data_IF_428865234228
#
_entry.id   IF_428865234228
#
_cell.length_a   1.000
_cell.length_b   1.000
_cell.length_c   1.000
_cell.angle_alpha   90.00
_cell.angle_beta   90.00
_cell.angle_gamma   90.00
#
_symmetry.space_group_name_H-M   'P 1'
#
loop_
_entity.id
_entity.type
_entity.pdbx_description
1 polymer ?
#
# COMPACT_ATOMS: atom_id res chain seq x y z
N UNK A 1 5.78 -8.16 -26.69
CA UNK A 1 5.36 -8.97 -25.19
C UNK A 1 4.36 -8.04 -24.75
N UNK A 2 3.34 -8.87 -24.32
CA UNK A 2 2.33 -8.66 -23.78
C UNK A 2 2.30 -8.97 -22.15
N UNK A 3 1.90 -8.01 -21.36
CA UNK A 3 1.51 -8.15 -19.97
C UNK A 3 0.78 -8.35 -19.68
N UNK A 4 -0.14 -8.83 -18.58
CA UNK A 4 -1.45 -8.79 -17.90
C UNK A 4 -1.05 -8.27 -16.32
N UNK A 5 -1.21 -6.82 -15.56
CA UNK A 5 -1.25 -6.98 -14.58
C UNK A 5 -3.17 -7.39 -13.83
N UNK A 6 -2.86 -8.09 -12.70
CA UNK A 6 -4.09 -8.54 -12.15
C UNK A 6 -4.10 -7.46 -11.02
N UNK A 7 -4.68 -6.64 -10.94
CA UNK A 7 -4.79 -5.72 -9.98
C UNK A 7 -5.78 -5.87 -8.53
N UNK A 8 -5.44 -5.96 -7.22
CA UNK A 8 -6.49 -6.34 -6.22
C UNK A 8 -7.48 -5.21 -6.44
N UNK A 9 -7.41 -4.32 -6.93
CA UNK A 9 -8.74 -3.03 -6.67
C UNK A 9 -8.72 -2.36 -7.71
N UNK A 10 -10.40 -2.20 -8.00
CA UNK A 10 -10.36 -1.31 -9.14
C UNK A 10 -9.65 -0.29 -9.17
N UNK A 11 -9.56 0.38 -10.75
CA UNK A 11 -8.89 1.63 -10.60
C UNK A 11 -9.99 2.81 -10.23
N UNK A 12 -9.60 3.67 -9.20
CA UNK A 12 -10.26 4.96 -8.64
C UNK A 12 -10.12 4.27 -7.29
N UNK A 13 -9.97 3.46 -7.14
CA UNK A 13 -10.33 3.20 -5.52
C UNK A 13 -9.29 3.19 -4.32
N UNK A 14 -8.08 3.22 -4.97
CA UNK A 14 -6.76 3.48 -3.82
C UNK A 14 -5.90 4.38 -5.22
N UNK A 15 -5.38 5.60 -4.83
CA UNK A 15 -4.99 6.35 -5.36
C UNK A 15 -2.91 5.57 -5.12
N UNK A 16 -2.67 5.44 -4.29
CA UNK A 16 -1.44 4.77 -4.31
C UNK A 16 -1.21 3.11 -5.39
N UNK A 17 -2.53 2.52 -5.26
CA UNK A 17 -2.52 1.04 -6.11
C UNK A 17 -2.33 1.74 -7.59
N UNK A 18 -3.54 3.12 -7.92
CA UNK A 18 -3.41 3.67 -9.21
C UNK A 18 -1.94 3.85 -9.47
N UNK A 19 -1.25 4.99 -8.84
CA UNK A 19 0.38 5.33 -9.19
C UNK A 19 1.33 4.22 -9.27
N UNK A 20 1.02 3.00 -8.40
CA UNK A 20 1.82 2.13 -8.78
C UNK A 20 1.84 1.12 -10.51
N UNK A 21 0.38 1.29 -10.48
CA UNK A 21 0.08 0.53 -11.82
C UNK A 21 0.40 1.30 -12.85
N UNK A 22 0.21 2.90 -12.73
CA UNK A 22 1.05 3.90 -13.99
C UNK A 22 2.29 3.77 -13.81
N UNK A 23 3.16 3.72 -12.31
CA UNK A 23 4.75 3.14 -12.51
C UNK A 23 5.19 1.81 -13.20
N UNK A 24 4.05 1.03 -13.16
CA UNK A 24 4.16 -0.25 -13.98
C UNK A 24 3.92 -0.37 -15.44
N UNK A 25 2.94 0.41 -16.20
CA UNK A 25 2.86 0.61 -17.16
C UNK A 25 3.85 1.69 -18.13
N UNK A 26 4.16 2.87 -17.22
CA UNK A 26 5.09 3.64 -17.93
C UNK A 26 6.50 2.92 -18.42
N UNK A 27 6.99 2.26 -17.56
CA UNK A 27 7.82 1.33 -17.75
C UNK A 27 7.67 0.22 -18.51
N UNK A 28 6.85 -0.51 -18.34
CA UNK A 28 6.95 -1.69 -19.89
C UNK A 28 6.67 -1.11 -20.86
N UNK A 29 5.94 0.55 -21.39
CA UNK A 29 5.54 0.88 -22.51
C UNK A 29 6.73 1.26 -23.30
N UNK A 30 7.53 2.37 -22.21
CA UNK A 30 8.91 2.57 -22.33
C UNK A 30 10.29 1.62 -23.33
N UNK A 31 9.57 0.29 -22.57
CA UNK A 31 10.47 -1.28 -23.36
C UNK A 31 9.39 -1.76 -24.56
N UNK A 32 8.35 -1.32 -24.88
CA UNK A 32 7.96 -1.71 -25.91
C UNK A 32 6.50 -3.04 -25.44
N UNK A 33 6.31 -3.28 -24.71
CA UNK A 33 5.90 -3.93 -23.81
C UNK A 33 4.25 -3.52 -23.30
N UNK A 34 3.04 -4.13 -24.14
CA UNK A 34 1.85 -3.65 -24.24
C UNK A 34 1.27 -4.34 -22.84
N UNK A 35 0.74 -3.53 -21.64
CA UNK A 35 0.16 -3.73 -20.93
C UNK A 35 -1.25 -3.96 -20.68
N UNK A 36 -1.87 -4.55 -20.19
CA UNK A 36 -3.55 -4.55 -20.07
C UNK A 36 -3.55 -4.78 -18.12
N UNK A 37 -4.29 -4.50 -17.65
CA UNK A 37 -4.88 -4.77 -16.67
C UNK A 37 -6.67 -5.70 -16.48
N UNK A 38 -6.35 -6.13 -15.70
CA UNK A 38 -7.69 -7.19 -14.97
C UNK A 38 -7.74 -6.99 -13.11
N UNK A 39 -8.83 -6.67 -12.77
CA UNK A 39 -9.53 -6.39 -11.63
C UNK A 39 -10.31 -7.26 -10.69
N UNK A 40 -9.10 -7.75 -9.63
CA UNK A 40 -9.72 -9.12 -8.40
C UNK A 40 -9.91 -8.28 -7.41
N UNK A 41 -11.06 -7.59 -6.94
CA UNK A 41 -11.29 -6.77 -6.23
C UNK A 41 -11.24 -7.48 -4.66
N UNK A 42 -10.44 -7.44 -3.91
CA UNK A 42 -10.34 -7.75 -2.67
C UNK A 42 -11.43 -7.10 -1.99
N UNK A 43 -12.47 -6.28 -1.48
CA UNK A 43 -13.39 -6.03 -0.86
C UNK A 43 -14.90 -6.56 -1.55
N UNK A 44 -14.49 -7.38 -2.65
CA UNK A 44 -15.55 -8.17 -3.34
C UNK A 44 -15.02 -9.77 -2.67
N UNK A 45 -16.37 -10.50 -1.79
CA UNK A 45 -16.27 -11.93 -1.46
C UNK A 45 -15.54 -12.80 -2.13
N UNK A 46 -15.93 -12.76 -3.81
CA UNK A 46 -15.22 -13.47 -4.48
C UNK A 46 -13.97 -13.16 -4.95
N UNK A 47 -13.20 -11.92 -4.70
CA UNK A 47 -11.58 -11.93 -4.92
C UNK A 47 -10.93 -12.72 -5.29
N UNK A 48 -10.97 -13.85 -5.03
CA UNK A 48 -9.71 -14.92 -4.91
C UNK A 48 -10.11 -16.05 -6.14
N UNK A 49 -11.69 -15.95 -6.55
CA UNK A 49 -12.13 -16.37 -7.37
C UNK A 49 -11.81 -15.18 -8.85
N UNK A 50 -12.03 -14.39 -8.79
CA UNK A 50 -11.50 -13.23 -9.98
C UNK A 50 -10.16 -12.95 -10.05
N UNK A 51 -9.38 -13.42 -9.03
CA UNK A 51 -7.59 -13.63 -9.37
C UNK A 51 -7.38 -15.01 -9.77
N UNK A 52 -8.11 -15.82 -10.13
CA UNK A 52 -7.67 -17.19 -10.56
C UNK A 52 -8.09 -17.24 -11.80
N UNK A 53 -9.75 -16.80 -11.98
CA UNK A 53 -9.96 -16.51 -13.68
C UNK A 53 -9.29 -15.60 -14.31
N UNK A 54 -8.39 -14.26 -13.76
CA UNK A 54 -7.79 -13.54 -14.45
C UNK A 54 -6.92 -14.30 -15.14
N UNK A 55 -5.62 -14.57 -14.07
CA UNK A 55 -5.07 -15.56 -14.46
C UNK A 55 -4.74 -16.19 -15.81
N UNK A 56 -5.64 -17.17 -15.30
CA UNK A 56 -5.96 -18.60 -16.32
C UNK A 56 -6.53 -17.65 -17.76
N UNK A 57 -7.40 -16.59 -17.80
CA UNK A 57 -7.85 -16.04 -18.85
C UNK A 57 -6.77 -15.75 -19.46
N UNK A 58 -5.74 -14.97 -19.00
CA UNK A 58 -4.60 -14.34 -19.34
C UNK A 58 -3.60 -14.97 -20.08
N UNK A 59 -3.45 -16.42 -19.52
CA UNK A 59 -2.83 -17.40 -19.74
C UNK A 59 -3.37 -17.90 -21.47
N UNK A 60 -5.13 -18.43 -21.47
CA UNK A 60 -5.05 -19.05 -22.40
C UNK A 60 -5.34 -17.51 -23.19
N UNK A 61 -5.07 -15.83 -23.11
CA UNK A 61 -5.50 -15.40 -24.08
C UNK A 61 -3.68 -14.90 -25.01
N UNK A 62 -3.00 -15.37 -24.55
CA UNK A 62 -1.33 -15.75 -24.90
C UNK A 62 -0.75 -14.03 -24.50
N UNK A 63 -1.14 -13.83 -22.94
CA UNK A 63 0.30 -13.01 -22.50
C UNK A 63 1.12 -13.56 -22.09
N UNK A 64 2.56 -13.07 -22.60
CA UNK A 64 3.57 -14.42 -22.15
C UNK A 64 4.39 -13.41 -20.72
N UNK A 65 3.46 -12.54 -20.10
CA UNK A 65 4.29 -12.19 -18.75
C UNK A 65 2.70 -11.79 -17.78
N UNK A 66 2.53 -12.29 -16.67
CA UNK A 66 1.61 -11.72 -15.51
C UNK A 66 2.07 -11.37 -14.54
N UNK A 67 1.41 -10.21 -14.53
CA UNK A 67 1.90 -9.40 -12.90
C UNK A 67 0.86 -9.80 -11.82
N UNK A 68 1.06 -10.21 -10.39
CA UNK A 68 -0.11 -10.59 -9.41
C UNK A 68 0.28 -10.08 -8.32
N UNK A 69 -0.87 -9.69 -7.75
CA UNK A 69 -1.13 -8.73 -6.17
C UNK A 69 -0.87 -9.86 -5.45
N UNK A 70 -0.09 -10.14 -4.53
CA UNK A 70 -0.32 -10.98 -3.63
C UNK A 70 -0.78 -10.60 -2.21
N UNK A 71 -2.24 -10.82 -2.25
CA UNK A 71 -3.16 -10.34 -1.04
C UNK A 71 -3.16 -11.48 0.15
N UNK A 72 -2.99 -12.38 -0.35
CA UNK A 72 -2.91 -13.93 0.38
C UNK A 72 -1.99 -14.83 -0.51
N UNK A 73 -1.40 -15.00 0.70
CA UNK A 73 0.02 -15.86 0.15
C UNK A 73 -0.16 -17.29 -0.35
N UNK A 74 -1.38 -17.86 -0.51
CA UNK A 74 -1.53 -18.83 -1.48
C UNK A 74 -2.74 -18.47 -2.05
N UNK A 75 -2.94 -17.60 -3.13
CA UNK A 75 -3.56 -17.08 -3.79
C UNK A 75 -2.73 -16.31 -5.08
N UNK A 76 -2.95 -16.43 -6.54
CA UNK A 76 -4.03 -17.75 -6.81
C UNK A 76 -3.06 -18.78 -7.32
N UNK A 77 -2.75 -19.37 -6.36
CA UNK A 77 -1.76 -20.45 -6.55
C UNK A 77 -1.84 -21.01 -7.78
N UNK A 78 -2.99 -22.43 -8.20
CA UNK A 78 -3.31 -22.88 -8.82
C UNK A 78 -2.88 -22.39 -10.55
N UNK A 79 -3.88 -21.10 -10.43
CA UNK A 79 -3.76 -20.40 -11.28
C UNK A 79 -2.35 -19.99 -12.08
N UNK A 80 -1.36 -19.53 -11.49
CA UNK A 80 -0.03 -19.49 -11.25
C UNK A 80 0.29 -20.50 -11.79
N UNK A 81 0.14 -21.54 -10.75
CA UNK A 81 1.13 -23.08 -11.71
C UNK A 81 0.39 -23.46 -13.31
N UNK A 82 -1.02 -23.28 -13.59
CA UNK A 82 -1.43 -23.56 -14.74
C UNK A 82 -0.59 -22.35 -15.62
N UNK A 83 -0.57 -21.69 -15.69
CA UNK A 83 -0.12 -20.28 -16.24
C UNK A 83 1.32 -20.38 -16.47
N UNK A 84 2.45 -20.58 -15.57
CA UNK A 84 3.40 -21.50 -15.77
C UNK A 84 3.88 -22.37 -16.75
N UNK A 85 2.89 -23.57 -16.42
CA UNK A 85 3.25 -24.48 -17.33
C UNK A 85 2.91 -24.22 -18.40
N UNK A 86 2.16 -23.67 -19.39
CA UNK A 86 2.42 -22.42 -20.32
C UNK A 86 3.36 -21.96 -20.94
N UNK A 87 4.13 -21.59 -19.93
CA UNK A 87 5.31 -20.61 -20.55
C UNK A 87 5.18 -19.43 -20.16
N UNK A 88 4.01 -18.91 -19.36
CA UNK A 88 3.97 -17.54 -19.05
C UNK A 88 4.68 -17.32 -18.12
N UNK A 89 5.52 -15.90 -17.85
CA UNK A 89 6.06 -15.64 -16.99
C UNK A 89 5.61 -15.08 -15.65
N UNK A 90 5.52 -15.35 -14.72
CA UNK A 90 4.95 -14.88 -12.86
C UNK A 90 5.76 -13.81 -12.46
N UNK A 91 5.68 -12.45 -12.38
CA UNK A 91 6.02 -11.63 -11.13
C UNK A 91 4.85 -11.25 -10.41
N UNK A 92 5.71 -11.07 -8.84
CA UNK A 92 4.51 -10.46 -7.90
C UNK A 92 5.27 -9.27 -7.09
N UNK A 93 3.76 -8.38 -6.73
CA UNK A 93 4.08 -7.98 -5.66
C UNK A 93 3.86 -8.51 -4.77
N UNK A 94 4.76 -8.82 -3.15
CA UNK A 94 4.79 -9.70 -2.09
C UNK A 94 5.43 -10.39 -2.83
N UNK A 95 5.40 -11.37 -1.97
CA UNK A 95 6.17 -13.06 -1.82
C UNK A 95 5.38 -13.86 -1.66
N UNK A 96 4.87 -14.88 -2.63
CA UNK A 96 3.73 -15.62 -2.45
C UNK A 96 4.11 -17.22 -1.74
N UNK A 97 3.96 -17.90 -1.51
CA UNK A 97 4.22 -19.64 -0.92
C UNK A 97 4.16 -20.27 -2.21
N UNK A 98 3.86 -19.95 -3.47
CA UNK A 98 4.01 -20.63 -4.74
C UNK A 98 5.47 -19.70 -5.57
N UNK A 99 5.57 -20.96 -6.30
CA UNK A 99 6.67 -20.34 -7.39
C UNK A 99 6.28 -19.39 -8.34
N UNK A 100 7.16 -18.19 -8.05
CA UNK A 100 7.11 -17.25 -9.46
C UNK A 100 8.69 -17.19 -9.89
N UNK A 101 8.39 -16.26 -10.77
CA UNK A 101 9.96 -15.78 -11.19
C UNK A 101 10.84 -15.15 -10.69
N UNK A 102 9.86 -14.37 -10.18
CA UNK A 102 10.55 -13.05 -9.07
C UNK A 102 9.71 -12.04 -8.46
N UNK A 103 9.66 -11.72 -7.19
CA UNK A 103 8.96 -10.99 -6.69
C UNK A 103 9.49 -9.37 -6.15
N UNK A 104 8.92 -8.56 -5.90
CA UNK A 104 9.28 -6.90 -4.79
C UNK A 104 8.22 -7.00 -4.05
N UNK A 105 9.20 -6.59 -2.45
CA UNK A 105 8.72 -6.98 -1.50
C UNK A 105 8.44 -5.39 -1.26
N UNK A 106 8.02 -5.15 -0.06
CA UNK A 106 8.01 -3.83 0.58
C UNK A 106 8.35 -3.92 2.06
N UNK A 107 9.27 -2.43 2.48
CA UNK A 107 10.08 -3.04 3.80
C UNK A 107 9.07 -2.14 4.84
N UNK A 108 7.87 -3.39 4.92
CA UNK A 108 6.75 -2.52 5.90
C UNK A 108 7.09 -2.38 6.72
N UNK A 109 7.64 -3.63 7.80
CA UNK A 109 7.63 -3.09 8.88
C UNK A 109 8.86 -2.03 9.27
N UNK A 110 9.96 -1.88 8.86
CA UNK A 110 10.81 -0.89 9.08
C UNK A 110 10.23 0.71 8.84
N UNK A 111 9.06 0.62 7.69
CA UNK A 111 8.39 1.58 7.60
C UNK A 111 7.34 2.29 8.70
N UNK A 112 6.76 1.54 9.22
CA UNK A 112 6.34 1.05 10.50
C UNK A 112 6.88 1.88 11.86
N UNK A 113 8.34 1.29 12.38
CA UNK A 113 9.42 1.85 13.14
C UNK A 113 9.53 3.29 12.63
N UNK A 114 10.20 3.68 11.31
CA UNK A 114 10.33 4.94 10.97
C UNK A 114 9.20 5.93 11.38
N UNK A 115 7.84 5.81 10.98
CA UNK A 115 6.97 6.18 11.42
C UNK A 115 6.23 6.52 12.63
N UNK A 116 6.70 5.74 14.04
CA UNK A 116 6.88 5.66 14.75
C UNK A 116 7.64 6.88 16.10
N UNK A 117 9.48 6.67 15.27
CA UNK A 117 10.39 7.33 15.45
C UNK A 117 9.99 8.77 15.07
N UNK A 118 9.13 8.73 14.47
CA UNK A 118 8.75 10.48 13.82
C UNK A 118 7.52 11.08 14.76
N UNK A 119 6.74 10.17 14.98
CA UNK A 119 5.82 10.72 15.80
C UNK A 119 6.45 11.19 17.18
N UNK A 120 7.48 9.97 17.22
CA UNK A 120 7.89 10.12 19.24
C UNK A 120 8.45 11.72 19.13
N UNK A 121 9.18 12.55 18.10
CA UNK A 121 9.73 13.38 17.98
C UNK A 121 9.08 14.78 17.90
N UNK A 122 7.60 14.36 17.69
CA UNK A 122 6.05 15.41 17.91
C UNK A 122 5.53 15.11 19.10
N UNK A 123 5.85 14.35 20.10
CA UNK A 123 5.06 13.82 21.26
C UNK A 123 6.15 14.06 22.97
N UNK A 124 5.64 14.33 23.66
CA UNK A 124 6.10 14.27 25.28
C UNK A 124 6.62 12.71 25.60
N UNK A 125 7.41 12.89 26.16
CA UNK A 125 7.57 10.79 26.94
C UNK A 125 6.04 10.48 27.12
N UNK A 126 6.54 9.53 27.03
CA UNK A 126 4.82 8.79 27.52
C UNK A 126 3.61 8.99 26.76
N UNK A 127 3.53 9.91 25.84
CA UNK A 127 2.55 10.62 24.92
C UNK A 127 1.59 9.44 24.64
N UNK A 128 0.28 9.18 24.25
CA UNK A 128 -1.03 8.25 24.13
C UNK A 128 -1.26 8.06 22.91
N UNK A 129 -1.21 7.37 22.51
CA UNK A 129 -0.92 7.17 20.96
C UNK A 129 -1.97 5.87 20.65
N UNK A 130 -3.33 6.40 19.63
CA UNK A 130 -4.15 5.12 19.13
C UNK A 130 -4.08 4.76 17.78
N UNK A 131 -3.96 3.89 17.27
CA UNK A 131 -3.69 3.39 15.93
C UNK A 131 -4.94 2.41 15.57
N UNK A 132 -5.01 3.03 13.99
CA UNK A 132 -6.20 2.58 13.11
C UNK A 132 -5.50 1.85 13.22
N UNK A 133 -5.93 -0.08 12.96
CA UNK A 133 -5.48 -0.86 12.04
C UNK A 133 -6.31 -1.05 10.26
N UNK A 134 -5.33 -1.58 9.67
CA UNK A 134 -6.04 -1.79 8.36
C UNK A 134 -6.51 -3.58 8.03
N UNK A 135 -6.55 -3.74 6.92
CA UNK A 135 -7.31 -5.05 6.63
C UNK A 135 -5.96 -6.30 7.02
N UNK A 136 -6.62 -7.66 6.62
CA UNK A 136 -5.46 -8.57 6.91
C UNK A 136 -4.77 -8.95 5.58
N UNK A 137 -4.06 -7.92 5.08
CA UNK A 137 -3.36 -8.12 4.27
C UNK A 137 -1.79 -7.97 4.87
N UNK A 138 -0.68 -8.58 3.47
CA UNK A 138 0.34 -8.78 3.79
C UNK A 138 1.01 -7.51 4.72
N UNK A 139 1.06 -6.32 3.82
CA UNK A 139 1.42 -5.11 3.79
C UNK A 139 1.29 -4.58 5.05
N UNK A 140 -0.01 -4.88 5.00
CA UNK A 140 -0.61 -4.08 6.47
C UNK A 140 -0.14 -4.49 7.77
N UNK A 141 -0.26 -6.15 7.85
CA UNK A 141 -0.01 -7.00 8.58
C UNK A 141 1.57 -6.70 9.00
N UNK A 142 2.58 -6.55 7.91
CA UNK A 142 4.11 -6.71 8.59
C UNK A 142 4.16 -4.47 8.82
N UNK A 143 3.46 -3.47 8.13
CA UNK A 143 3.63 -2.49 8.50
C UNK A 143 2.86 -2.15 10.72
N UNK A 144 1.54 -3.02 11.20
CA UNK A 144 1.75 -2.87 12.52
C UNK A 144 2.43 -3.64 13.40
N UNK A 145 2.83 -4.80 12.61
CA UNK A 145 4.32 -4.83 13.65
C UNK A 145 5.41 -4.34 13.59
N UNK A 146 5.79 -3.34 12.59
CA UNK A 146 6.79 -2.08 12.71
C UNK A 146 6.21 -1.38 13.85
N UNK A 147 4.94 -0.79 13.92
CA UNK A 147 4.13 0.17 14.59
C UNK A 147 4.51 -0.30 15.88
N UNK A 148 3.99 -1.24 15.91
CA UNK A 148 4.08 -1.85 17.84
C UNK A 148 5.67 -2.19 18.06
N UNK A 149 6.53 -2.46 17.52
CA UNK A 149 7.90 -2.06 17.93
C UNK A 149 8.76 -0.99 18.04
N UNK A 150 8.05 0.32 17.03
CA UNK A 150 8.56 1.35 17.34
C UNK A 150 8.01 1.81 18.37
N UNK A 151 6.45 1.89 18.92
CA UNK A 151 5.88 2.39 20.17
C UNK A 151 6.45 1.96 21.30
N UNK A 152 7.26 0.46 20.82
CA UNK A 152 7.82 0.01 22.19
C UNK A 152 9.08 0.26 22.50
N UNK A 153 10.38 0.60 21.40
CA UNK A 153 11.34 1.48 21.35
C UNK A 153 11.35 2.44 21.97
N UNK A 154 10.15 3.76 21.10
CA UNK A 154 9.97 5.08 21.79
C UNK A 154 9.53 5.65 22.92
N UNK A 155 8.93 4.37 23.20
CA UNK A 155 8.68 4.53 24.75
C UNK A 155 7.19 5.26 24.93
N UNK A 156 6.27 5.57 23.48
CA UNK A 156 5.40 5.95 23.46
C UNK A 156 4.23 4.85 24.44
N UNK A 157 2.77 5.35 24.42
CA UNK A 157 2.05 4.15 25.21
C UNK A 157 0.79 3.75 24.61
N UNK A 158 0.82 2.70 23.61
CA UNK A 158 -0.29 2.23 22.88
C UNK A 158 -1.52 2.40 23.49
N UNK A 159 -2.87 2.97 23.52
CA UNK A 159 -3.97 3.09 24.32
C UNK A 159 -4.80 2.09 23.82
N UNK A 160 -4.85 1.49 22.81
CA UNK A 160 -6.00 0.58 22.09
C UNK A 160 -5.46 -0.91 21.65
N UNK A 161 -5.93 -1.76 21.41
CA UNK A 161 -5.31 -2.77 20.04
C UNK A 161 -6.08 -2.42 18.94
N UNK A 162 -4.99 -1.98 17.68
CA UNK A 162 -5.37 -2.22 16.71
C UNK A 162 -6.10 -3.47 15.80
N UNK A 163 -6.09 -4.71 15.90
CA UNK A 163 -6.83 -5.55 15.61
C UNK A 163 -7.98 -6.06 16.19
N UNK A 164 -8.57 -5.08 17.20
CA UNK A 164 -9.89 -4.86 17.95
C UNK A 164 -10.81 -4.21 16.33
N UNK A 165 -11.73 -4.94 16.22
CA UNK A 165 -12.87 -4.89 14.82
C UNK A 165 -13.36 -3.60 15.38
N UNK A 166 -13.46 -2.60 16.18
CA UNK A 166 -13.84 -2.08 16.63
C UNK A 166 -12.66 -0.49 16.44
N UNK A 167 -11.95 -0.81 16.24
CA UNK A 167 -10.50 0.18 15.70
C UNK A 167 -9.67 0.25 14.36
N UNK A 168 -10.53 -1.05 14.01
CA UNK A 168 -9.78 -1.68 12.62
C UNK A 168 -10.61 -1.34 11.41
N UNK A 169 -10.09 -0.65 10.21
CA UNK A 169 -10.31 0.06 9.21
C UNK A 169 -10.30 -0.87 7.53
N UNK A 170 -11.10 -2.06 7.83
CA UNK A 170 -10.81 -3.49 6.60
C UNK A 170 -11.67 -2.79 4.98
N UNK A 171 -11.83 -1.54 4.76
CA UNK A 171 -12.43 -1.10 3.62
C UNK A 171 -11.70 -0.24 3.18
N UNK A 172 -10.26 0.47 3.74
CA UNK A 172 -9.19 1.24 3.04
C UNK A 172 -9.88 2.09 2.29
N UNK A 173 -10.70 2.66 2.92
CA UNK A 173 -11.18 3.91 2.57
C UNK A 173 -11.54 5.08 3.61
N UNK A 174 -11.92 6.27 3.74
CA UNK A 174 -11.95 7.62 4.25
C UNK A 174 -13.15 7.23 5.45
N UNK A 175 -14.23 6.89 4.59
CA UNK A 175 -15.31 6.45 5.82
C UNK A 175 -15.17 5.65 6.65
N UNK A 176 -14.25 4.42 6.66
CA UNK A 176 -14.20 3.63 7.46
C UNK A 176 -12.99 4.37 8.53
N UNK A 177 -12.55 5.27 8.04
CA UNK A 177 -11.50 5.77 8.72
C UNK A 177 -12.09 6.39 9.82
N UNK A 178 -12.97 7.15 9.49
CA UNK A 178 -13.94 8.10 9.83
C UNK A 178 -14.32 7.48 11.53
N UNK A 179 -15.34 6.51 11.09
CA UNK A 179 -15.84 5.49 11.93
C UNK A 179 -14.93 5.24 12.80
N UNK A 180 -13.65 4.44 12.93
CA UNK A 180 -12.83 3.82 13.20
C UNK A 180 -12.27 5.02 13.98
N UNK A 181 -12.03 5.99 13.76
CA UNK A 181 -11.31 7.31 14.77
C UNK A 181 -12.41 8.19 15.63
N UNK A 182 -13.66 7.91 15.25
CA UNK A 182 -15.12 8.30 16.16
C UNK A 182 -15.32 7.68 17.24
N UNK A 183 -15.26 6.12 17.24
CA UNK A 183 -14.83 5.02 18.14
C UNK A 183 -13.43 5.05 18.90
N UNK A 184 -12.37 5.62 18.36
CA UNK A 184 -11.53 6.00 19.09
C UNK A 184 -11.55 7.21 20.41
N UNK A 185 -12.15 8.13 20.12
CA UNK A 185 -12.66 9.26 20.90
C UNK A 185 -13.75 9.14 21.72
N UNK A 186 -14.75 8.48 21.28
CA UNK A 186 -15.43 8.02 22.47
C UNK A 186 -14.62 7.54 23.95
N UNK A 187 -13.63 6.26 23.16
CA UNK A 187 -13.43 5.40 24.38
C UNK A 187 -12.01 5.97 25.17
N UNK A 188 -11.70 6.96 24.51
CA UNK A 188 -9.99 7.17 25.13
C UNK A 188 -10.07 8.58 24.73
N UNK A 189 -10.29 9.51 26.20
CA UNK A 189 -10.27 11.15 26.53
C UNK A 189 -9.03 11.44 26.54
N UNK A 190 -8.07 10.79 26.53
CA UNK A 190 -6.90 11.32 26.33
C UNK A 190 -5.97 10.83 25.15
N UNK A 191 -5.90 11.44 24.43
CA UNK A 191 -4.97 10.82 23.04
C UNK A 191 -4.15 12.21 22.28
N UNK A 192 -2.87 11.82 22.44
CA UNK A 192 -1.80 13.16 22.19
C UNK A 192 -1.16 12.65 20.53
N UNK A 193 -1.39 11.15 20.17
CA UNK A 193 -1.09 10.76 18.54
C UNK A 193 -2.05 9.71 18.21
N UNK A 194 -2.39 9.64 16.94
CA UNK A 194 -3.22 9.05 15.71
C UNK A 194 -2.36 8.34 14.68
N UNK A 195 -2.26 7.20 14.56
CA UNK A 195 -1.73 6.60 13.58
C UNK A 195 -2.26 5.88 12.42
N UNK A 196 -3.45 6.20 12.07
CA UNK A 196 -3.89 5.53 10.65
C UNK A 196 -3.05 4.57 10.00
N UNK A 197 -3.43 3.86 9.19
CA UNK A 197 -2.32 2.59 8.74
C UNK A 197 -2.28 3.24 7.32
N UNK A 198 -3.12 3.82 7.22
CA UNK A 198 -2.57 4.59 5.45
C UNK A 198 -3.00 5.91 5.74
N UNK A 199 -2.91 6.61 4.42
CA UNK A 199 -3.71 7.92 3.95
C UNK A 199 -5.22 8.54 3.52
N UNK A 200 -5.64 7.39 3.31
CA UNK A 200 -7.01 7.08 2.81
C UNK A 200 -7.93 7.11 4.32
N UNK A 201 -6.91 5.89 5.08
CA UNK A 201 -8.04 6.20 6.68
C UNK A 201 -7.40 7.28 7.11
N UNK A 202 -6.30 8.10 6.91
CA UNK A 202 -5.80 9.20 7.68
C UNK A 202 -6.76 10.63 7.36
N UNK A 203 -7.36 10.04 5.80
CA UNK A 203 -8.27 11.46 5.88
C UNK A 203 -9.80 11.58 6.57
N UNK A 204 -10.37 10.16 6.42
CA UNK A 204 -11.47 10.31 7.63
C UNK A 204 -11.22 10.49 9.08
N UNK A 205 -10.10 9.94 9.36
CA UNK A 205 -9.71 10.46 10.87
C UNK A 205 -9.48 12.22 10.98
N UNK A 206 -9.26 12.62 9.89
CA UNK A 206 -9.60 14.52 10.11
C UNK A 206 -10.30 14.39 10.05
N UNK A 207 -11.57 14.17 8.86
CA UNK A 207 -12.89 14.55 9.50
C UNK A 207 -13.68 14.40 11.00
N UNK A 208 -13.30 13.47 11.90
CA UNK A 208 -13.59 12.88 12.90
C UNK A 208 -13.19 13.60 14.14
N UNK A 209 -11.42 14.13 13.84
CA UNK A 209 -10.84 14.59 14.71
C UNK A 209 -11.31 16.29 14.72
N UNK A 210 -12.02 16.69 13.67
CA UNK A 210 -12.41 18.05 13.10
C UNK A 210 -14.08 18.34 13.65
N UNK A 211 -14.65 17.21 13.40
CA UNK A 211 -16.08 16.70 14.19
C UNK A 211 -15.96 17.28 15.61
N UNK A 212 -15.45 16.37 15.97
CA UNK A 212 -14.98 16.19 17.91
C UNK A 212 -14.27 17.86 18.22
N UNK A 213 -13.72 18.68 17.67
CA UNK A 213 -13.11 19.97 17.90
C UNK A 213 -11.33 19.62 18.31
N UNK A 214 -10.85 17.99 18.07
CA UNK A 214 -9.99 18.04 18.35
C UNK A 214 -8.75 18.24 17.37
N UNK A 215 -8.64 18.09 16.05
CA UNK A 215 -7.94 18.48 15.17
C UNK A 215 -6.81 19.30 15.00
N UNK A 216 -6.84 20.41 16.07
CA UNK A 216 -4.87 20.58 16.33
C UNK A 216 -4.49 19.90 17.80
N UNK A 217 -5.19 18.86 18.33
CA UNK A 217 -4.76 18.81 19.71
C UNK A 217 -3.54 17.15 19.27
N UNK A 218 -4.27 16.39 18.23
CA UNK A 218 -3.65 15.06 18.07
C UNK A 218 -2.53 14.73 17.45
N UNK A 219 -1.61 14.46 17.09
CA UNK A 219 -0.36 14.91 16.10
C UNK A 219 -0.85 12.96 15.20
N UNK A 220 -0.52 13.15 14.16
CA UNK A 220 -1.35 12.31 13.50
C UNK A 220 0.19 11.92 12.30
N UNK A 221 0.16 10.55 12.18
CA UNK A 221 1.13 9.86 10.72
C UNK A 221 0.91 9.19 10.23
N UNK A 222 0.58 9.12 8.98
CA UNK A 222 0.57 7.65 8.05
C UNK A 222 1.02 7.37 6.79
N UNK A 223 0.85 6.45 6.34
CA UNK A 223 1.69 5.71 5.05
C UNK A 223 1.09 6.14 3.69
N UNK A 224 1.65 5.95 2.75
CA UNK A 224 1.45 6.06 1.28
C UNK A 224 2.11 7.38 0.53
N UNK A 225 2.13 8.88 1.34
CA UNK A 225 2.46 9.72 0.73
C UNK A 225 1.38 10.16 -0.23
N UNK A 226 0.48 9.94 -0.43
CA UNK A 226 -0.87 10.55 -1.29
C UNK A 226 -0.67 12.44 -1.52
N UNK A 227 -1.13 12.64 -2.71
CA UNK A 227 -0.93 14.19 -2.92
C UNK A 227 -1.74 15.04 -1.91
N UNK A 228 -3.03 14.30 -1.06
CA UNK A 228 -3.69 14.80 -0.56
C UNK A 228 -3.23 14.75 1.18
N UNK A 229 -2.77 14.06 1.23
CA UNK A 229 -2.01 13.96 2.98
C UNK A 229 -0.76 15.15 2.80
N UNK A 230 0.38 15.05 1.52
CA UNK A 230 1.30 16.20 1.70
C UNK A 230 0.75 17.50 1.60
N UNK A 231 -0.81 17.70 1.04
CA UNK A 231 -2.00 18.75 0.85
C UNK A 231 -1.99 19.47 2.48
N UNK A 232 -2.07 18.34 3.01
CA UNK A 232 -2.90 18.62 4.54
C UNK A 232 -1.44 18.42 5.25
N UNK A 233 -0.54 18.33 4.87
CA UNK A 233 0.94 18.36 5.56
C UNK A 233 1.21 20.26 5.38
N UNK A 234 0.84 20.34 4.13
CA UNK A 234 1.51 22.26 3.74
C UNK A 234 0.66 23.16 4.83
N UNK A 235 -0.76 22.88 4.64
CA UNK A 235 -1.99 23.10 5.44
C UNK A 235 -1.38 23.23 7.33
N UNK A 236 -0.64 22.23 7.74
CA UNK A 236 -0.21 22.47 9.17
C UNK A 236 -1.41 21.24 9.88
N UNK A 237 -2.04 20.77 9.02
CA UNK A 237 -3.66 19.74 9.58
C UNK A 237 -2.81 17.94 10.08
N UNK A 238 -1.82 17.92 8.88
CA UNK A 238 -1.23 16.54 9.63
C UNK A 238 0.49 16.64 9.41
N UNK A 239 1.36 15.66 10.43
CA UNK A 239 1.93 15.87 10.85
C UNK A 239 3.29 14.82 10.06
N UNK A 240 2.91 13.80 9.11
CA UNK A 240 4.00 13.38 8.42
C UNK A 240 3.45 11.77 7.96
N UNK A 241 3.87 11.66 6.15
CA UNK A 241 3.41 10.83 5.72
C UNK A 241 3.87 10.16 5.34
N UNK A 242 4.96 8.78 5.27
CA UNK A 242 5.44 7.78 4.72
C UNK A 242 5.65 7.90 3.14
N UNK A 243 5.99 8.55 2.52
CA UNK A 243 5.77 7.72 0.86
C UNK A 243 6.57 6.81 0.23
N UNK A 244 5.52 5.87 0.14
CA UNK A 244 5.90 4.61 -0.10
C UNK A 244 7.05 4.43 -2.02
N UNK A 245 7.16 5.71 -2.26
CA UNK A 245 7.34 5.88 -4.18
C UNK A 245 6.42 5.36 -4.69
N UNK A 246 5.36 4.84 -4.88
CA UNK A 246 4.26 4.33 -5.23
C UNK A 246 4.61 3.87 -7.21
N UNK A 247 4.79 4.85 -8.02
CA UNK A 247 5.74 4.80 -9.37
C UNK A 247 6.63 4.16 -9.48
N UNK A 248 7.83 4.45 -8.27
CA UNK A 248 8.86 4.12 -8.18
C UNK A 248 8.83 2.07 -7.58
N UNK A 249 7.67 2.19 -6.77
CA UNK A 249 7.33 0.18 -6.80
C UNK A 249 6.89 -0.67 -8.21
N UNK A 250 6.09 0.55 -9.27
CA UNK A 250 5.56 -0.27 -10.02
C UNK A 250 7.07 -0.33 -11.11
N UNK A 251 7.80 0.25 -11.39
CA UNK A 251 8.91 0.63 -12.21
C UNK A 251 9.77 -0.58 -11.57
N UNK A 252 9.83 -1.20 -10.73
CA UNK A 252 10.79 -2.17 -10.03
C UNK A 252 10.32 -3.28 -10.23
N UNK A 253 9.11 -4.13 -10.13
CA UNK A 253 8.06 -4.83 -10.72
C UNK A 253 8.42 -4.87 -12.34
N UNK A 254 8.16 -3.99 -13.03
CA UNK A 254 8.19 -3.66 -14.83
C UNK A 254 9.62 -4.27 -14.80
N UNK A 255 10.81 -3.89 -14.16
CA UNK A 255 11.98 -4.23 -14.38
C UNK A 255 12.35 -5.86 -14.44
N UNK A 256 11.30 -6.25 -13.11
CA UNK A 256 11.95 -7.88 -13.18
C UNK A 256 10.97 -8.51 -14.56
N UNK A 257 9.90 -7.85 -14.75
CA UNK A 257 9.18 -8.78 -16.15
C UNK A 257 9.79 -8.56 -17.08
N UNK A 258 10.70 -7.44 -17.36
CA UNK A 258 11.32 -7.23 -18.32
C UNK A 258 12.87 -8.12 -18.63
N UNK A 259 13.05 -7.89 -17.36
CA UNK A 259 14.86 -8.75 -17.20
C UNK A 259 14.11 -10.13 -17.63
N UNK A 260 12.95 -10.95 -16.73
CA UNK A 260 12.39 -12.17 -17.04
C UNK A 260 12.34 -12.94 -18.77
N UNK A 261 11.80 -11.70 -19.28
CA UNK A 261 12.09 -11.95 -21.00
C UNK A 261 13.86 -12.70 -21.25
N UNK A 262 14.42 -12.27 -20.96
CA UNK A 262 16.26 -13.14 -20.79
C UNK A 262 16.69 -13.45 -20.10
N UNK A 263 16.51 -13.49 -18.34
CA UNK A 263 17.16 -14.23 -17.63
C UNK A 263 16.14 -14.96 -16.97
N UNK A 264 16.70 -16.18 -16.40
CA UNK A 264 16.38 -16.54 -15.52
C UNK A 264 16.48 -16.57 -14.13
N UNK A 265 15.22 -15.81 -13.32
CA UNK A 265 15.29 -15.03 -12.17
C UNK A 265 15.25 -15.90 -10.82
N UNK A 266 14.86 -17.16 -10.96
CA UNK A 266 15.29 -18.37 -10.06
C UNK A 266 14.31 -17.77 -8.55
N UNK A 267 13.20 -17.47 -8.83
CA UNK A 267 12.09 -16.67 -7.77
C UNK A 267 13.22 -15.64 -6.85
N UNK A 268 13.80 -14.94 -8.07
CA UNK A 268 14.77 -13.52 -7.51
C UNK A 268 13.55 -13.17 -6.29
N UNK A 269 14.21 -12.89 -4.69
CA UNK A 269 12.87 -11.53 -4.32
C UNK A 269 14.07 -10.11 -4.17
N UNK A 270 13.40 -8.89 -4.53
CA UNK A 270 13.99 -7.86 -4.08
C UNK A 270 12.83 -6.88 -3.47
N UNK A 271 13.75 -5.78 -2.78
CA UNK A 271 13.43 -4.74 -1.83
C UNK A 271 12.85 -3.82 -3.03
N UNK A 272 11.34 -3.50 -3.08
CA UNK A 272 11.24 -2.12 -3.69
C UNK A 272 12.09 -1.11 -2.76
N UNK A 273 12.19 0.08 -3.27
CA UNK A 273 12.58 1.93 -3.08
C UNK A 273 11.76 1.86 -1.16
N UNK A 274 12.91 1.79 -0.62
CA UNK A 274 12.20 2.40 1.20
C UNK A 274 11.48 3.27 1.09
N UNK A 275 11.97 4.39 0.47
CA UNK A 275 10.26 5.66 0.34
C UNK A 275 11.05 6.27 1.22
N UNK A 276 10.01 7.25 1.85
CA UNK A 276 10.82 8.52 2.99
C UNK A 276 9.47 9.07 3.97
N UNK A 277 9.88 9.99 5.07
CA UNK A 277 9.12 10.59 5.48
C UNK A 277 9.23 11.66 4.96
N UNK A 278 7.84 12.45 4.59
CA UNK A 278 7.54 13.98 3.94
C UNK A 278 7.11 14.15 5.61
N UNK A 279 7.59 15.39 5.92
CA UNK A 279 7.10 16.40 7.04
C UNK A 279 6.76 17.86 6.39
N UNK A 280 6.88 18.46 7.52
CA UNK A 280 6.59 19.79 6.65
C UNK A 280 7.36 20.76 6.19
N UNK A 281 8.69 20.07 6.63
CA UNK A 281 9.98 20.78 6.41
C UNK A 281 10.32 20.46 4.82
N UNK A 282 9.71 18.95 4.57
CA UNK A 282 10.13 18.30 3.32
C UNK A 282 8.51 18.76 2.32
N UNK A 283 7.87 18.80 3.03
CA UNK A 283 6.74 18.98 2.10
C UNK A 283 6.12 19.98 0.55
N UNK A 284 6.88 20.79 0.79
CA UNK A 284 7.61 22.16 0.05
C UNK A 284 8.24 21.26 -1.41
N UNK A 285 9.37 20.32 -1.08
CA UNK A 285 9.85 20.02 -2.24
C UNK A 285 9.49 18.19 -2.48
N UNK A 286 8.30 17.98 -1.85
CA UNK A 286 7.48 17.01 -2.65
C UNK A 286 7.26 16.94 -3.76
N UNK A 287 7.67 16.04 -5.06
CA UNK A 287 7.28 16.00 -6.08
C UNK A 287 5.79 15.12 -6.20
N UNK A 288 4.69 15.67 -6.97
CA UNK A 288 3.87 14.59 -7.33
C UNK A 288 3.84 13.25 -8.00
N UNK A 289 2.92 12.33 -7.91
CA UNK A 289 3.58 10.80 -8.28
C UNK A 289 3.13 11.43 -9.67
N UNK A 290 2.40 11.78 -10.11
CA UNK A 290 1.77 12.70 -11.72
C UNK A 290 3.02 12.86 -12.69
N UNK A 291 3.79 13.66 -11.62
CA UNK A 291 5.24 14.71 -12.07
C UNK A 291 6.45 13.75 -12.24
N UNK A 292 6.83 12.54 -11.33
CA UNK A 292 7.41 11.88 -11.71
C UNK A 292 7.77 10.63 -13.09
N UNK A 293 6.74 10.39 -13.39
CA UNK A 293 6.61 9.41 -14.44
C UNK A 293 5.38 9.87 -15.02
N UNK A 294 5.30 9.19 -16.44
CA UNK A 294 4.24 9.79 -17.63
C UNK A 294 3.41 8.72 -17.02
N UNK A 295 1.80 9.19 -17.34
CA UNK A 295 0.70 8.70 -16.97
C UNK A 295 -0.36 8.30 -17.77
N UNK A 296 -0.41 6.97 -18.66
CA UNK A 296 -0.96 6.90 -19.91
C UNK A 296 -2.43 5.99 -19.56
N UNK A 297 -3.36 6.09 -20.89
CA UNK A 297 -4.57 5.27 -20.62
C UNK A 297 -4.46 3.83 -20.55
N UNK A 298 -4.82 3.51 -18.97
CA UNK A 298 -5.12 1.89 -18.19
C UNK A 298 -6.07 1.43 -19.61
N UNK A 299 -5.51 0.02 -20.02
CA UNK A 299 -6.28 -0.37 -21.21
C UNK A 299 -6.83 -2.02 -20.52
N UNK A 300 -7.69 -1.58 -20.58
CA UNK A 300 -8.86 -3.36 -19.77
C UNK A 300 -8.15 -4.16 -20.37
N UNK A 301 -7.97 -5.41 -19.92
CA UNK A 301 -8.19 -7.01 -20.63
C UNK A 301 -9.42 -7.60 -20.99
#
# INVERSE_FOLDING_TARGET
MRALYVSPMIYGANQAVDAICHGLEAELDAHGIEMRVAYADFDEPDWKEQADRAVRAGADAGYEAIVVWVIDPDVPADAVAYARAKGVRVVSFERPRYPVEASVVYPNFNQGVYMMEHLASLLPPGGRVAVVGGPDVIDDIELLAGIRHGLDSTGLVRVNDPEDPRYKNTTDVASGGKEKTANLLADFDQLDGLVPFNDETMLGAVEALREAGRLGDVKMVSRNGTPAAVQLIKDGVHHGTWDIDPPGIGQSVASLVIRSATEDLDGLCVSSPVGRMITPERAAAWIPWRERIPYHDLKPA
#
